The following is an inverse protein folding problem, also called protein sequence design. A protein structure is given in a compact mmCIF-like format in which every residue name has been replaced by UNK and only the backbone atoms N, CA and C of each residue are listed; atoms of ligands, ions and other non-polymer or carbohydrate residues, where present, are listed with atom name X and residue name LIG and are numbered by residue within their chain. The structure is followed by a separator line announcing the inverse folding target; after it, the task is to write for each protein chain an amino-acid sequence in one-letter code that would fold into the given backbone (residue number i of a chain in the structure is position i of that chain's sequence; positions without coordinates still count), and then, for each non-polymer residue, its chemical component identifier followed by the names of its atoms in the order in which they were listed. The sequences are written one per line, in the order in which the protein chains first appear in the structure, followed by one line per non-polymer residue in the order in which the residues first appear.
data_IF_551939340854
#
_entry.id   IF_551939340854
#
_cell.length_a   1.000
_cell.length_b   1.000
_cell.length_c   1.000
_cell.angle_alpha   90.00
_cell.angle_beta   90.00
_cell.angle_gamma   90.00
#
_symmetry.space_group_name_H-M   'P 1'
#
loop_
_entity.id
_entity.type
_entity.pdbx_description
1 polymer ?
#
# COMPACT_ATOMS: atom_id res chain seq x y z
N UNK A 1 0.08 -35.49 79.20
CA UNK A 1 0.47 -35.49 78.46
C UNK A 1 -0.40 -34.88 76.79
N UNK A 2 0.94 -34.14 76.23
CA UNK A 2 -0.05 -33.40 75.26
C UNK A 2 0.32 -33.55 73.92
N UNK A 3 -0.42 -34.03 72.63
CA UNK A 3 -0.75 -34.64 71.34
C UNK A 3 0.10 -33.40 70.63
N UNK A 4 1.34 -33.05 70.07
CA UNK A 4 1.59 -32.20 68.92
C UNK A 4 1.44 -32.84 67.88
N UNK A 5 -0.30 -32.82 67.18
CA UNK A 5 -0.04 -33.16 65.91
C UNK A 5 0.84 -31.96 64.70
N UNK A 6 1.71 -32.43 64.01
CA UNK A 6 2.54 -31.95 63.65
C UNK A 6 1.88 -31.40 61.68
N UNK A 7 1.10 -30.70 61.74
CA UNK A 7 0.23 -30.16 60.52
C UNK A 7 1.25 -29.78 59.41
N UNK A 8 1.98 -30.50 58.28
CA UNK A 8 2.76 -30.02 57.62
C UNK A 8 1.57 -29.29 56.68
N UNK A 9 1.60 -28.13 56.83
CA UNK A 9 0.80 -27.10 55.82
C UNK A 9 1.37 -27.14 54.43
N UNK A 10 1.23 -28.07 53.29
CA UNK A 10 1.95 -27.29 52.32
C UNK A 10 1.34 -26.32 51.72
N UNK A 11 1.96 -25.31 51.77
CA UNK A 11 1.75 -23.85 51.03
C UNK A 11 1.40 -23.78 49.36
N UNK A 12 0.01 -24.14 49.21
CA UNK A 12 -0.50 -23.90 47.62
C UNK A 12 0.15 -22.37 47.16
N UNK A 13 1.33 -22.80 46.32
CA UNK A 13 1.91 -21.60 45.80
C UNK A 13 1.16 -21.36 44.23
N UNK A 14 0.29 -21.06 44.22
CA UNK A 14 -0.36 -20.59 42.62
C UNK A 14 0.46 -19.98 42.11
N UNK A 15 1.79 -20.44 40.99
CA UNK A 15 2.07 -20.34 39.76
C UNK A 15 1.24 -19.51 39.23
N UNK A 16 0.24 -18.52 39.04
CA UNK A 16 -0.36 -17.55 38.01
C UNK A 16 0.54 -17.54 36.63
N UNK A 17 -0.08 -18.45 35.76
CA UNK A 17 0.05 -17.78 34.60
C UNK A 17 0.62 -16.66 34.31
N UNK A 18 1.99 -16.33 33.51
CA UNK A 18 2.43 -15.47 33.31
C UNK A 18 1.21 -14.53 32.89
N UNK A 19 1.25 -13.26 32.98
CA UNK A 19 0.07 -12.61 32.42
C UNK A 19 0.78 -12.34 30.96
N UNK A 20 0.03 -12.25 29.86
CA UNK A 20 -0.10 -12.59 28.44
C UNK A 20 0.65 -11.03 28.52
N UNK A 21 2.07 -10.76 27.59
CA UNK A 21 2.74 -10.13 27.53
C UNK A 21 1.75 -8.84 26.36
N UNK A 22 1.28 -8.33 26.86
CA UNK A 22 0.91 -7.36 25.41
C UNK A 22 1.54 -6.56 24.87
N UNK A 23 2.38 -6.18 25.32
CA UNK A 23 2.85 -5.42 24.48
C UNK A 23 4.05 -6.63 23.39
N UNK A 24 4.53 -7.63 23.42
CA UNK A 24 4.70 -8.73 22.46
C UNK A 24 3.70 -9.07 21.50
N UNK A 25 2.44 -8.93 22.15
CA UNK A 25 1.04 -9.13 21.31
C UNK A 25 1.02 -8.05 20.08
N UNK A 26 0.98 -6.42 20.54
CA UNK A 26 1.05 -5.80 19.66
C UNK A 26 2.08 -5.35 18.71
N UNK A 27 3.02 -5.32 19.23
CA UNK A 27 4.46 -6.18 18.31
C UNK A 27 4.48 -6.61 17.20
N UNK A 28 3.35 -8.50 17.22
CA UNK A 28 3.06 -9.35 16.56
C UNK A 28 2.16 -8.46 15.24
N UNK A 29 1.28 -8.11 15.82
CA UNK A 29 0.41 -7.29 14.93
C UNK A 29 0.55 -6.49 14.36
N UNK A 30 2.05 -5.72 14.73
CA UNK A 30 2.42 -4.67 14.01
C UNK A 30 3.37 -5.08 12.78
N UNK A 31 3.93 -6.18 13.07
CA UNK A 31 4.77 -7.21 12.31
C UNK A 31 4.27 -7.58 10.94
N UNK A 32 3.36 -7.93 11.17
CA UNK A 32 1.83 -8.49 10.24
C UNK A 32 1.62 -7.68 9.48
N UNK A 33 0.65 -6.57 9.78
CA UNK A 33 0.43 -5.55 9.13
C UNK A 33 1.32 -4.97 8.36
N UNK A 34 2.61 -4.46 8.70
CA UNK A 34 3.75 -3.77 8.15
C UNK A 34 4.12 -4.73 6.60
N UNK A 35 4.15 -5.84 7.52
CA UNK A 35 4.14 -7.02 5.90
C UNK A 35 3.75 -7.07 5.03
N UNK A 36 2.22 -7.09 4.97
CA UNK A 36 1.02 -7.14 4.50
C UNK A 36 0.73 -5.80 3.58
N UNK A 37 0.85 -4.81 4.07
CA UNK A 37 1.25 -3.36 4.09
C UNK A 37 2.14 -3.12 2.74
N UNK A 38 3.35 -3.59 3.14
CA UNK A 38 4.53 -3.83 2.26
C UNK A 38 4.43 -4.55 0.59
N UNK A 39 3.56 -5.80 0.70
CA UNK A 39 3.38 -6.38 -0.26
C UNK A 39 1.94 -5.85 -1.05
N UNK A 40 1.31 -5.36 -0.73
CA UNK A 40 -0.03 -4.58 -1.41
C UNK A 40 0.95 -3.39 -2.02
N UNK A 41 2.09 -2.73 -1.61
CA UNK A 41 2.50 -1.87 -1.96
C UNK A 41 3.44 -2.27 -3.59
N UNK A 42 4.19 -3.00 -2.93
CA UNK A 42 4.71 -3.68 -4.16
C UNK A 42 4.10 -4.50 -5.10
N UNK A 43 2.95 -5.03 -5.06
CA UNK A 43 1.88 -5.17 -6.05
C UNK A 43 1.20 -4.12 -7.05
N UNK A 44 1.29 -2.50 -6.11
CA UNK A 44 0.23 -1.82 -6.73
C UNK A 44 1.51 -1.11 -7.62
N UNK A 45 2.93 -0.97 -7.63
CA UNK A 45 3.98 -0.06 -8.01
C UNK A 45 4.06 -1.57 -9.35
N UNK A 46 3.66 -2.94 -9.41
CA UNK A 46 4.03 -3.49 -10.27
C UNK A 46 2.71 -3.97 -11.76
N UNK A 47 1.46 -3.38 -10.83
CA UNK A 47 0.35 -3.40 -11.39
C UNK A 47 -0.12 -2.04 -12.31
N UNK A 48 0.94 -1.04 -11.82
CA UNK A 48 0.56 0.48 -12.80
C UNK A 48 1.37 0.83 -13.57
N UNK A 49 2.24 -0.14 -14.24
CA UNK A 49 3.17 -0.15 -15.18
C UNK A 49 2.34 -0.60 -16.38
N UNK A 50 2.31 -2.33 -16.20
CA UNK A 50 1.36 -2.72 -17.43
C UNK A 50 -0.25 -1.85 -17.70
N UNK A 51 -0.52 -1.44 -17.01
CA UNK A 51 -2.01 -0.46 -17.30
C UNK A 51 -1.63 0.75 -17.77
N UNK A 52 -0.93 1.68 -17.69
CA UNK A 52 -0.46 2.60 -18.27
C UNK A 52 0.17 2.19 -19.44
N UNK A 53 1.06 1.37 -19.56
CA UNK A 53 1.38 0.69 -20.88
C UNK A 53 -0.20 0.66 -22.03
N UNK A 54 -0.92 -0.45 -21.24
CA UNK A 54 -1.99 -0.55 -21.94
C UNK A 54 -2.82 0.92 -22.47
N UNK A 55 -3.26 1.84 -21.49
CA UNK A 55 -3.83 3.11 -21.66
C UNK A 55 -2.85 3.55 -22.48
N UNK A 56 -1.96 3.86 -22.82
CA UNK A 56 -0.87 4.68 -23.45
C UNK A 56 -1.04 3.38 -25.09
N UNK A 57 -1.23 2.26 -25.27
CA UNK A 57 -1.56 1.70 -26.52
C UNK A 57 -2.64 1.98 -27.02
N UNK A 58 -3.93 2.23 -26.08
CA UNK A 58 -5.03 2.30 -26.77
C UNK A 58 -5.55 3.97 -27.34
N UNK A 59 -4.50 4.60 -26.78
CA UNK A 59 -4.10 6.34 -26.89
C UNK A 59 -3.92 6.43 -28.15
N UNK A 60 -2.59 5.79 -28.80
CA UNK A 60 -2.16 5.44 -29.75
C UNK A 60 -3.08 4.87 -31.16
N UNK A 61 -3.82 4.13 -30.65
CA UNK A 61 -4.78 3.23 -31.46
C UNK A 61 -5.74 4.21 -31.89
N UNK A 62 -6.38 4.97 -31.33
CA UNK A 62 -7.33 6.03 -31.19
C UNK A 62 -6.89 6.93 -32.08
N UNK A 63 -5.58 7.63 -31.90
CA UNK A 63 -4.93 8.45 -33.10
C UNK A 63 -4.59 8.12 -34.35
N UNK A 64 -4.65 6.30 -34.92
CA UNK A 64 -3.95 5.77 -36.04
C UNK A 64 -5.28 5.85 -36.57
N UNK A 65 -6.85 5.48 -35.89
CA UNK A 65 -7.88 5.21 -36.33
C UNK A 65 -8.46 6.48 -36.13
N UNK A 66 -7.72 7.82 -36.64
CA UNK A 66 -8.13 8.85 -36.78
C UNK A 66 -8.95 10.05 -35.35
N UNK A 67 -8.96 9.54 -34.43
CA UNK A 67 -9.36 10.35 -33.19
C UNK A 67 -8.81 11.64 -32.90
N UNK A 68 -9.49 13.00 -33.10
CA UNK A 68 -8.76 14.16 -32.71
C UNK A 68 -8.32 14.17 -30.65
N UNK A 69 -6.76 14.24 -30.98
CA UNK A 69 -6.00 14.69 -30.04
C UNK A 69 -7.00 15.45 -28.64
N UNK A 70 -8.01 16.40 -28.75
CA UNK A 70 -8.53 17.30 -28.13
C UNK A 70 -9.29 16.34 -27.40
N UNK A 71 -9.93 15.57 -28.02
CA UNK A 71 -11.47 14.43 -27.55
C UNK A 71 -10.33 13.49 -26.50
N UNK A 72 -9.38 12.88 -26.98
CA UNK A 72 -8.46 11.51 -26.82
C UNK A 72 -7.62 12.39 -25.13
N UNK A 73 -7.41 13.92 -25.34
CA UNK A 73 -6.74 14.65 -23.53
C UNK A 73 -7.65 14.72 -22.97
N UNK A 74 -9.08 14.89 -23.38
CA UNK A 74 -10.17 15.04 -22.28
C UNK A 74 -10.52 13.77 -21.75
N UNK A 75 -10.70 12.38 -22.43
CA UNK A 75 -11.34 11.10 -22.16
C UNK A 75 -10.17 10.27 -21.22
N UNK A 76 -8.66 10.70 -21.88
CA UNK A 76 -7.85 10.55 -20.90
C UNK A 76 -6.99 11.17 -19.20
N UNK A 77 -7.35 12.58 -19.58
CA UNK A 77 -7.23 13.64 -18.59
C UNK A 77 -6.23 14.06 -18.56
N UNK A 78 -5.19 14.02 -20.04
CA UNK A 78 -3.91 14.20 -20.15
C UNK A 78 -3.64 15.12 -21.11
N UNK A 79 -2.29 16.42 -20.66
CA UNK A 79 -2.24 16.80 -22.02
C UNK A 79 -2.35 16.62 -23.13
N UNK A 80 -2.53 17.33 -24.05
CA UNK A 80 -2.38 17.55 -25.60
C UNK A 80 -0.81 16.96 -26.57
N UNK A 81 -0.12 18.32 -25.50
CA UNK A 81 1.55 17.17 -25.23
C UNK A 81 1.84 16.06 -25.34
N UNK A 82 1.14 15.64 -24.28
CA UNK A 82 1.26 14.13 -23.71
C UNK A 82 0.71 12.66 -24.41
N UNK A 83 -0.70 13.24 -25.35
CA UNK A 83 -1.20 12.38 -26.41
C UNK A 83 -0.27 12.07 -27.85
N UNK A 84 0.32 13.08 -28.12
CA UNK A 84 1.08 13.67 -29.09
C UNK A 84 2.54 12.97 -29.10
N UNK A 85 3.11 12.81 -28.04
CA UNK A 85 4.51 12.37 -27.61
C UNK A 85 3.94 10.53 -27.63
N UNK A 86 2.96 10.21 -26.92
CA UNK A 86 2.55 8.53 -26.86
C UNK A 86 1.87 8.15 -28.86
N UNK A 87 1.51 9.33 -29.51
CA UNK A 87 1.38 8.75 -30.87
C UNK A 87 2.66 8.72 -31.74
N UNK A 88 3.61 9.71 -31.28
CA UNK A 88 4.79 8.97 -31.88
C UNK A 88 5.51 8.18 -31.42
N UNK A 89 5.11 7.64 -29.97
CA UNK A 89 6.34 6.27 -29.92
C UNK A 89 5.42 4.84 -30.32
N UNK A 90 4.53 5.13 -31.33
CA UNK A 90 3.35 3.93 -31.49
C UNK A 90 3.55 4.12 -32.96
N UNK A 91 4.77 3.87 -33.80
CA UNK A 91 4.45 4.11 -35.54
C UNK A 91 3.74 2.93 -35.92
N UNK A 92 3.83 1.54 -35.55
CA UNK A 92 3.51 0.33 -36.76
C UNK A 92 2.23 0.36 -36.18
N UNK A 93 1.65 0.69 -36.31
CA UNK A 93 0.15 0.80 -35.46
C UNK A 93 -1.03 0.72 -36.87
N UNK A 94 -1.34 -0.57 -37.37
CA UNK A 94 -2.11 -1.01 -38.27
C UNK A 94 -3.77 -0.70 -37.56
N UNK A 95 -4.24 -0.44 -38.42
CA UNK A 95 -6.36 0.57 -37.95
C UNK A 95 -6.89 -0.66 -37.15
N UNK A 96 -7.50 -0.41 -36.28
CA UNK A 96 -8.07 -1.15 -35.13
C UNK A 96 -9.73 -1.45 -36.15
N UNK A 97 -9.98 -0.83 -37.02
CA UNK A 97 -11.31 -0.90 -37.17
C UNK A 97 -12.77 -0.44 -36.15
N UNK A 98 -11.69 -0.15 -34.70
CA UNK A 98 -12.82 -0.04 -33.76
C UNK A 98 -13.83 1.12 -33.65
N UNK A 99 -15.39 1.17 -32.96
CA UNK A 99 -15.79 2.37 -33.22
C UNK A 99 -15.19 3.54 -32.05
N UNK A 100 -15.28 4.89 -32.33
CA UNK A 100 -14.22 5.76 -31.59
C UNK A 100 -14.94 5.48 -30.39
N UNK A 101 -16.25 5.71 -29.78
CA UNK A 101 -16.94 5.50 -28.93
C UNK A 101 -16.34 4.58 -27.38
N UNK A 102 -16.19 3.18 -28.32
CA UNK A 102 -15.63 1.87 -27.56
C UNK A 102 -14.13 1.98 -27.00
N UNK A 103 -13.55 2.89 -27.72
CA UNK A 103 -11.84 3.20 -27.55
C UNK A 103 -11.82 4.31 -26.47
N UNK A 104 -12.94 5.53 -26.24
CA UNK A 104 -12.88 6.02 -25.39
C UNK A 104 -13.06 5.61 -23.98
N UNK A 105 -14.22 4.73 -24.34
CA UNK A 105 -14.88 3.68 -23.23
C UNK A 105 -13.65 2.99 -22.70
N UNK A 106 -13.11 2.51 -23.00
CA UNK A 106 -11.71 1.93 -22.69
C UNK A 106 -10.63 2.71 -22.15
N UNK A 107 -10.24 3.88 -22.71
CA UNK A 107 -9.62 4.67 -21.85
C UNK A 107 -9.82 5.58 -20.81
N UNK A 108 -11.66 5.58 -20.65
CA UNK A 108 -12.11 5.58 -19.15
C UNK A 108 -11.72 4.97 -18.65
N UNK A 109 -12.39 3.72 -18.97
CA UNK A 109 -11.83 2.37 -17.70
C UNK A 109 -10.26 2.21 -17.03
N UNK A 110 -9.26 2.45 -18.18
CA UNK A 110 -8.17 1.76 -17.84
C UNK A 110 -7.71 3.51 -16.65
N UNK A 111 -8.49 4.34 -17.07
CA UNK A 111 -8.07 5.84 -16.35
C UNK A 111 -8.31 5.62 -14.92
N UNK A 112 -9.58 5.32 -15.11
CA UNK A 112 -10.60 4.92 -13.60
C UNK A 112 -9.48 3.74 -12.78
N UNK A 113 -9.31 3.02 -13.21
CA UNK A 113 -8.44 1.90 -13.08
C UNK A 113 -7.29 2.32 -12.17
N UNK A 114 -6.55 3.09 -12.97
CA UNK A 114 -5.37 3.68 -12.67
C UNK A 114 -5.44 4.72 -11.69
N UNK A 115 -6.49 5.41 -11.03
CA UNK A 115 -6.48 6.16 -10.34
C UNK A 115 -7.15 5.34 -8.90
N UNK A 116 -8.02 4.42 -9.11
CA UNK A 116 -8.09 3.53 -7.65
C UNK A 116 -6.92 2.66 -7.77
N UNK A 117 -5.92 2.19 -8.12
CA UNK A 117 -4.91 2.29 -7.55
C UNK A 117 -3.72 3.14 -7.00
N UNK A 118 -3.91 4.21 -7.78
CA UNK A 118 -3.28 5.47 -6.94
C UNK A 118 -3.90 5.93 -5.74
N UNK A 119 -5.19 5.65 -5.52
CA UNK A 119 -5.80 6.08 -4.62
C UNK A 119 -5.64 4.62 -3.42
N UNK A 120 -5.64 3.50 -3.71
CA UNK A 120 -5.33 2.58 -3.02
C UNK A 120 -3.86 2.52 -2.60
N UNK A 121 -2.68 2.96 -3.62
CA UNK A 121 -1.67 3.31 -2.86
C UNK A 121 -1.51 4.35 -1.84
N UNK A 122 -2.19 5.24 -1.56
CA UNK A 122 -2.23 6.42 -0.90
C UNK A 122 -2.61 5.86 0.49
N UNK A 123 -4.08 5.38 0.49
CA UNK A 123 -4.43 4.86 1.62
C UNK A 123 -3.24 3.88 2.27
N UNK A 124 -2.73 2.89 1.67
CA UNK A 124 -1.78 2.30 1.60
C UNK A 124 0.04 2.51 2.41
N UNK A 125 0.13 4.15 2.24
CA UNK A 125 1.06 4.62 2.26
C UNK A 125 0.80 5.79 4.05
N UNK A 126 -0.56 5.81 3.72
CA UNK A 126 -1.07 6.50 4.89
C UNK A 126 -1.44 5.51 6.24
N UNK A 127 -1.79 4.22 5.88
CA UNK A 127 -1.58 2.95 7.35
C UNK A 127 -0.34 2.67 7.47
N UNK A 128 0.63 2.54 6.02
CA UNK A 128 2.32 2.64 7.15
C UNK A 128 2.45 3.53 7.86
N UNK A 129 1.95 4.55 7.61
CA UNK A 129 2.57 6.09 8.10
C UNK A 129 2.25 5.84 9.65
N UNK A 130 0.81 5.57 9.92
CA UNK A 130 0.30 5.45 10.97
C UNK A 130 0.61 4.05 11.88
N UNK A 131 1.10 2.93 11.47
CA UNK A 131 1.64 1.65 11.84
C UNK A 131 2.85 1.87 12.41
N UNK A 132 3.84 2.81 11.68
CA UNK A 132 5.17 3.17 12.04
C UNK A 132 5.50 4.05 13.44
N UNK A 133 4.19 5.59 13.50
CA UNK A 133 3.94 6.07 14.18
C UNK A 133 3.70 5.43 15.93
N UNK A 134 2.52 4.11 15.55
CA UNK A 134 2.29 3.63 16.59
C UNK A 134 3.20 2.32 17.07
N UNK A 135 4.34 2.00 16.34
CA UNK A 135 5.50 0.93 16.84
C UNK A 135 6.37 1.84 17.75
N UNK A 136 6.69 3.01 17.11
CA UNK A 136 7.74 3.64 17.97
C UNK A 136 7.07 4.41 19.17
N UNK A 137 5.72 4.81 19.12
CA UNK A 137 5.05 5.21 20.24
C UNK A 137 4.87 4.43 21.66
N UNK A 138 4.58 2.99 21.13
CA UNK A 138 4.89 1.52 21.81
C UNK A 138 5.87 1.31 22.11
N UNK A 139 7.41 1.77 21.82
CA UNK A 139 8.37 1.42 22.10
C UNK A 139 8.43 -0.08 21.86
N UNK A 140 8.05 -1.00 21.14
CA UNK A 140 7.63 -2.60 20.67
C UNK A 140 9.01 -2.55 19.75
N UNK A 141 9.51 -2.18 18.78
CA UNK A 141 10.10 -2.45 18.22
C UNK A 141 11.11 -1.52 17.76
N UNK A 142 12.80 -1.79 17.65
CA UNK A 142 14.02 -1.32 17.05
C UNK A 142 13.25 -0.33 15.58
N UNK A 143 14.20 0.82 15.32
CA UNK A 143 14.56 1.52 14.21
C UNK A 143 14.69 0.48 13.23
N UNK A 144 15.57 -0.21 12.90
CA UNK A 144 16.08 -1.11 12.45
C UNK A 144 15.57 -2.23 11.78
N UNK A 145 14.63 -2.66 12.70
CA UNK A 145 13.23 -3.87 12.83
C UNK A 145 12.14 -2.91 11.77
N UNK A 146 11.72 -1.70 12.15
CA UNK A 146 10.84 -1.09 11.17
C UNK A 146 11.22 -0.73 9.81
N UNK A 147 12.37 -0.43 9.65
CA UNK A 147 13.14 -0.07 8.22
C UNK A 147 12.88 -1.43 7.39
N UNK A 148 13.50 -2.81 8.21
CA UNK A 148 13.48 -4.10 7.78
C UNK A 148 11.98 -4.38 7.03
N UNK A 149 11.02 -4.44 7.94
CA UNK A 149 9.65 -4.63 7.62
C UNK A 149 8.59 -3.38 6.49
N UNK A 150 9.20 -2.21 6.52
CA UNK A 150 8.13 -1.29 5.76
C UNK A 150 9.12 -1.40 4.55
N UNK A 151 10.20 -1.25 4.29
CA UNK A 151 11.00 -1.23 3.18
C UNK A 151 12.11 0.31 3.31
N UNK A 152 11.07 0.66 4.27
CA UNK A 152 12.06 2.33 4.60
C UNK A 152 12.99 2.65 4.78
N UNK A 153 13.96 3.47 4.76
CA UNK A 153 14.91 3.87 5.32
C UNK A 153 14.92 4.39 6.96
N UNK A 154 15.65 4.02 7.92
CA UNK A 154 15.34 4.01 9.11
C UNK A 154 15.03 5.97 9.60
N UNK A 155 16.50 6.64 9.00
CA UNK A 155 16.19 7.95 8.99
C UNK A 155 14.76 8.77 8.29
N UNK A 156 14.22 8.27 7.38
CA UNK A 156 13.04 8.09 6.90
C UNK A 156 11.89 7.99 7.71
N UNK A 157 12.05 7.27 7.97
CA UNK A 157 10.60 6.73 9.24
C UNK A 157 11.09 7.58 10.40
N UNK A 158 12.16 7.95 11.24
CA UNK A 158 12.39 8.88 11.85
C UNK A 158 11.89 10.09 11.32
N UNK A 159 12.23 11.13 10.32
CA UNK A 159 11.59 12.15 9.65
C UNK A 159 9.71 12.16 9.61
N UNK A 160 9.41 10.68 9.25
CA UNK A 160 8.02 10.95 8.51
C UNK A 160 6.99 10.83 10.00
N UNK A 161 7.82 10.26 11.08
CA UNK A 161 7.02 9.87 12.31
C UNK A 161 7.28 11.08 13.25
N UNK A 162 7.80 12.29 13.03
CA UNK A 162 8.43 13.05 14.01
C UNK A 162 6.94 13.99 14.15
N UNK A 163 6.61 14.04 15.28
CA UNK A 163 5.00 14.76 15.33
C UNK A 163 3.86 14.28 15.59
N UNK A 164 3.96 13.04 14.80
CA UNK A 164 2.75 12.44 14.23
C UNK A 164 2.23 11.58 15.74
N UNK A 165 0.95 12.58 16.32
CA UNK A 165 -0.19 11.78 17.07
C UNK A 165 -0.84 10.27 16.64
N UNK A 166 -0.06 9.07 16.51
CA UNK A 166 -0.13 8.19 16.16
C UNK A 166 -1.86 7.58 16.60
N UNK A 167 -3.13 7.51 15.61
CA UNK A 167 -3.89 7.37 15.86
C UNK A 167 -4.37 5.28 16.18
N UNK A 168 -5.09 5.06 18.03
CA UNK A 168 -5.10 4.24 18.46
C UNK A 168 -5.63 3.33 17.25
N UNK A 169 -4.69 2.10 16.61
CA UNK A 169 -4.93 0.73 16.12
C UNK A 169 -6.04 0.12 16.92
#
# INVERSE_FOLDING_TARGET
MAVTHQTDAGYYRYRGAPKPDKAGIQAEKIRKLLKANRQRLAFNSSSSRPLSARLNQHIAQALRDGMKVTRLAQAAGVSRWTIRTIGLTFDDLLPSGQPAEQQLAVIAGLKSELAELEESRAALEERRLNLLASARRLGVMDDFELAALSGLQSEAIRKMTWGLQAQVL
#
